data_IF_943740766405
#
_entry.id   IF_943740766405
#
_cell.length_a   1.000
_cell.length_b   1.000
_cell.length_c   1.000
_cell.angle_alpha   90.00
_cell.angle_beta   90.00
_cell.angle_gamma   90.00
#
_symmetry.space_group_name_H-M   'P 1'
#
loop_
_entity.id
_entity.type
_entity.pdbx_description
1 polymer ?
#
# COMPACT_ATOMS: atom_id res chain seq x y z
N UNK A 1 -7.01 -32.47 3.96
CA UNK A 1 -6.69 -31.06 4.30
C UNK A 1 -5.42 -30.23 3.66
N UNK A 2 -5.26 -29.20 3.49
CA UNK A 2 -3.48 -28.66 3.43
C UNK A 2 -3.55 -28.02 4.67
N UNK A 3 -2.10 -28.27 4.98
CA UNK A 3 -1.84 -27.26 6.03
C UNK A 3 -1.61 -25.47 5.95
N UNK A 4 -1.92 -25.28 7.10
CA UNK A 4 -2.71 -24.06 7.41
C UNK A 4 -1.46 -23.09 6.86
N UNK A 5 -0.13 -23.18 7.10
CA UNK A 5 1.04 -22.52 6.43
C UNK A 5 0.83 -22.98 4.72
N UNK A 6 0.50 -23.89 4.01
CA UNK A 6 0.52 -24.00 2.46
C UNK A 6 -0.39 -23.11 2.11
N UNK A 7 -1.81 -23.42 2.29
CA UNK A 7 -2.73 -21.93 2.41
C UNK A 7 -2.47 -20.36 2.42
N UNK A 8 -1.36 -20.36 3.42
CA UNK A 8 -1.49 -19.04 3.37
C UNK A 8 0.06 -18.51 2.31
N UNK A 9 0.84 -19.53 2.16
CA UNK A 9 2.21 -19.37 1.20
C UNK A 9 1.55 -19.29 -0.40
N UNK A 10 0.23 -20.30 -0.87
CA UNK A 10 -0.75 -19.85 -1.71
C UNK A 10 -1.17 -18.56 -1.87
N UNK A 11 -1.59 -18.26 -1.05
CA UNK A 11 -2.46 -16.99 -1.47
C UNK A 11 -1.66 -16.06 -1.14
N UNK A 12 -0.50 -15.82 -0.65
CA UNK A 12 0.90 -14.60 -1.19
C UNK A 12 1.13 -14.83 -1.96
N UNK A 13 1.64 -15.62 -2.65
CA UNK A 13 2.13 -15.90 -4.03
C UNK A 13 0.85 -15.52 -5.10
N UNK A 14 -0.07 -16.04 -5.15
CA UNK A 14 -1.27 -15.25 -5.73
C UNK A 14 -1.63 -14.10 -6.13
N UNK A 15 -1.69 -13.48 -4.99
CA UNK A 15 -1.71 -11.90 -5.10
C UNK A 15 -0.34 -11.41 -5.30
N UNK A 16 1.16 -12.11 -4.97
CA UNK A 16 2.50 -11.28 -5.60
C UNK A 16 1.73 -11.66 -7.30
N UNK A 17 1.34 -12.76 -8.21
CA UNK A 17 1.35 -12.66 -9.22
C UNK A 17 0.54 -11.40 -10.01
N UNK A 18 -0.98 -11.48 -8.89
CA UNK A 18 -1.69 -10.93 -9.57
C UNK A 18 -1.71 -9.30 -9.99
N UNK A 19 -0.61 -9.06 -8.96
CA UNK A 19 -0.22 -7.35 -9.00
C UNK A 19 1.27 -7.10 -8.98
N UNK A 20 1.88 -7.88 -9.93
CA UNK A 20 3.34 -7.74 -10.04
C UNK A 20 3.34 -6.63 -11.06
N UNK A 21 2.56 -6.19 -11.54
CA UNK A 21 3.25 -5.07 -12.55
C UNK A 21 2.40 -3.58 -12.08
N UNK A 22 1.11 -3.73 -10.94
CA UNK A 22 0.64 -2.33 -10.56
C UNK A 22 1.25 -1.20 -9.97
N UNK A 23 1.33 -0.32 -10.74
CA UNK A 23 2.16 0.96 -10.04
C UNK A 23 1.00 2.42 -9.16
N UNK A 24 1.65 3.33 -9.21
CA UNK A 24 0.45 4.09 -8.68
C UNK A 24 0.14 4.65 -8.87
N UNK A 25 0.37 5.06 -10.26
CA UNK A 25 -0.25 6.24 -11.39
C UNK A 25 0.20 7.25 -10.64
N UNK A 26 -1.94 7.87 -11.14
CA UNK A 26 -1.91 9.50 -10.55
C UNK A 26 -2.58 9.07 -8.88
N UNK A 27 -2.83 7.68 -8.28
CA UNK A 27 -3.43 7.61 -7.31
C UNK A 27 -2.11 8.21 -6.42
N UNK A 28 -3.27 8.79 -4.82
CA UNK A 28 -2.76 8.96 -3.82
C UNK A 28 -1.93 8.05 -2.90
N UNK A 29 -0.32 8.65 -2.77
CA UNK A 29 0.44 7.88 -1.87
C UNK A 29 0.10 7.19 -0.84
N UNK A 30 0.87 6.71 0.04
CA UNK A 30 1.10 6.27 1.51
C UNK A 30 1.28 6.86 2.84
N UNK A 31 2.36 7.79 2.40
CA UNK A 31 2.25 9.53 3.21
C UNK A 31 1.58 10.44 2.73
N UNK A 32 1.25 10.32 1.71
CA UNK A 32 0.66 11.58 1.02
C UNK A 32 -0.73 11.40 2.14
N UNK A 33 -1.57 10.03 1.63
CA UNK A 33 -2.60 10.05 2.22
C UNK A 33 -2.79 10.21 3.91
N UNK A 34 -1.96 9.58 5.05
CA UNK A 34 -1.28 10.30 6.18
C UNK A 34 -1.70 12.30 6.10
N UNK A 35 -0.93 12.51 4.65
CA UNK A 35 -0.54 13.97 5.52
C UNK A 35 -1.94 14.65 5.32
N UNK A 36 -2.88 13.94 4.07
CA UNK A 36 -4.39 14.34 3.98
C UNK A 36 -5.18 14.22 5.51
N UNK A 37 -5.03 12.78 5.94
CA UNK A 37 -5.47 13.26 7.29
C UNK A 37 -4.71 14.00 8.00
N UNK A 38 -4.08 14.70 7.97
CA UNK A 38 -3.41 15.57 9.47
C UNK A 38 -3.73 16.99 8.70
N UNK A 39 -4.48 17.09 7.16
CA UNK A 39 -5.15 18.07 6.73
C UNK A 39 -3.70 19.29 6.55
N UNK A 40 -2.99 18.52 6.29
CA UNK A 40 -1.24 19.25 5.48
C UNK A 40 -1.71 20.77 4.79
N UNK A 41 -0.42 21.19 4.32
CA UNK A 41 -1.00 22.09 3.73
C UNK A 41 -0.21 21.55 2.16
N UNK A 42 -0.39 22.17 0.83
CA UNK A 42 -0.54 21.45 0.08
C UNK A 42 1.23 21.72 -0.57
N UNK A 43 1.98 22.30 -0.22
CA UNK A 43 3.42 22.14 -0.18
C UNK A 43 3.86 21.14 0.62
N UNK A 44 2.82 20.49 1.72
CA UNK A 44 3.55 19.20 2.77
C UNK A 44 2.98 17.88 1.76
N UNK A 45 1.96 18.49 1.42
CA UNK A 45 1.26 17.33 0.49
C UNK A 45 2.11 16.79 -0.75
N UNK A 46 2.53 17.90 -1.44
CA UNK A 46 3.34 17.81 -2.50
C UNK A 46 4.45 16.82 -1.91
N UNK A 47 5.68 16.87 -0.99
CA UNK A 47 6.58 16.94 -0.59
C UNK A 47 6.72 15.17 0.10
N UNK A 48 5.67 15.20 0.33
CA UNK A 48 5.16 13.69 1.24
C UNK A 48 4.44 12.60 -0.51
N UNK A 49 3.83 13.29 -0.96
CA UNK A 49 3.64 12.22 -2.36
C UNK A 49 5.16 11.89 -3.13
N UNK A 50 6.01 13.18 -2.81
CA UNK A 50 7.48 12.96 -3.89
C UNK A 50 8.38 12.04 -3.24
N UNK A 51 8.22 11.45 -1.57
CA UNK A 51 8.60 10.30 -1.01
C UNK A 51 8.02 9.11 -1.13
N UNK A 52 6.53 9.18 -1.76
CA UNK A 52 6.02 7.70 -1.70
C UNK A 52 6.97 6.61 -2.71
N UNK A 53 6.42 5.70 -2.33
CA UNK A 53 6.71 4.52 -3.73
C UNK A 53 5.54 4.39 -4.24
N UNK A 54 6.24 4.06 -5.59
CA UNK A 54 5.13 4.73 -6.79
C UNK A 54 5.34 3.34 -7.88
N UNK A 55 6.01 2.60 -7.97
CA UNK A 55 6.87 1.77 -9.29
C UNK A 55 6.67 0.03 -8.44
N UNK A 56 6.76 0.12 -7.24
CA UNK A 56 6.73 -1.04 -6.61
C UNK A 56 6.15 -1.41 -5.31
N UNK A 57 4.78 -1.78 -5.23
CA UNK A 57 4.08 -2.06 -3.99
C UNK A 57 4.67 -2.99 -3.02
N UNK A 58 5.85 -3.97 -3.38
CA UNK A 58 6.17 -5.07 -2.59
C UNK A 58 7.26 -4.54 -2.32
N UNK A 59 8.00 -3.32 -2.16
CA UNK A 59 8.69 -2.73 -1.50
C UNK A 59 8.20 -1.67 -0.24
N UNK A 60 6.52 -1.96 0.08
CA UNK A 60 5.99 -0.94 1.31
C UNK A 60 5.95 -2.46 2.23
N UNK A 61 7.08 -1.70 3.11
CA UNK A 61 7.26 -2.60 4.45
C UNK A 61 6.22 -3.29 5.31
N UNK A 62 5.46 -4.10 6.13
CA UNK A 62 4.89 -4.15 7.47
C UNK A 62 5.07 -3.10 8.36
N UNK A 63 6.13 -2.50 8.90
CA UNK A 63 6.15 -1.35 9.89
C UNK A 63 5.61 -0.21 8.83
N UNK A 64 5.86 0.29 7.69
CA UNK A 64 5.23 1.27 7.08
C UNK A 64 3.79 1.24 6.52
N UNK A 65 3.25 0.20 6.79
CA UNK A 65 1.61 -0.49 6.60
C UNK A 65 1.31 -0.24 8.25
N UNK A 66 1.76 -0.31 8.90
CA UNK A 66 1.49 0.06 10.39
C UNK A 66 1.71 1.38 10.93
N UNK A 67 2.58 1.96 10.16
CA UNK A 67 2.92 3.74 10.45
C UNK A 67 1.74 4.03 9.75
N UNK A 68 1.06 3.83 8.68
CA UNK A 68 0.55 4.86 8.32
C UNK A 68 -1.30 4.38 7.84
N UNK A 69 -1.38 3.52 9.05
CA UNK A 69 -2.71 2.25 9.55
C UNK A 69 -3.83 2.99 9.32
N UNK A 70 -3.97 4.36 9.30
CA UNK A 70 -5.21 5.07 8.64
C UNK A 70 -5.39 5.64 6.77
N UNK A 71 -4.04 5.62 6.32
CA UNK A 71 -4.21 5.94 4.80
C UNK A 71 -5.18 4.86 3.87
N UNK A 72 -5.61 4.00 4.17
CA UNK A 72 -6.70 3.17 3.42
C UNK A 72 -8.12 4.04 3.20
N UNK A 73 -8.50 4.71 4.59
CA UNK A 73 -9.59 5.94 4.34
C UNK A 73 -9.64 6.23 3.11
N UNK A 74 -8.37 7.30 2.44
CA UNK A 74 -8.37 8.59 1.70
C UNK A 74 -7.62 8.20 0.40
N UNK A 75 -7.40 6.75 0.25
CA UNK A 75 -6.85 5.78 -0.97
C UNK A 75 -8.09 5.95 -2.14
N UNK A 76 -8.23 6.95 -2.73
CA UNK A 76 -8.70 6.64 -4.00
C UNK A 76 -8.47 5.44 -5.06
N UNK A 77 -9.14 4.86 -6.03
CA UNK A 77 -8.98 4.04 -7.16
C UNK A 77 -8.17 3.37 -7.07
N UNK A 78 -7.09 3.99 -7.49
CA UNK A 78 -5.70 3.69 -8.06
C UNK A 78 -4.79 3.47 -6.94
N UNK A 79 -4.57 4.48 -6.13
CA UNK A 79 -4.41 3.86 -4.73
C UNK A 79 -4.74 2.57 -4.24
N UNK A 80 -5.96 2.52 -3.78
CA UNK A 80 -6.39 1.04 -3.39
C UNK A 80 -5.28 -0.22 -4.23
N UNK A 81 -5.77 0.09 -5.30
CA UNK A 81 -4.99 -0.95 -6.48
C UNK A 81 -3.38 -1.24 -6.18
N UNK A 82 -3.22 -0.24 -5.61
CA UNK A 82 -1.39 -0.31 -5.95
C UNK A 82 -1.43 -0.90 -4.27
N UNK A 83 -1.97 -0.19 -2.94
CA UNK A 83 -1.24 -0.38 -1.86
C UNK A 83 -2.32 -1.58 -1.23
N UNK A 84 -3.28 -2.35 -1.81
CA UNK A 84 -3.66 -2.89 -1.32
C UNK A 84 -3.35 -4.36 -1.46
N UNK A 85 -2.22 -4.94 -2.17
CA UNK A 85 -1.82 -6.51 -2.36
C UNK A 85 -0.73 -5.93 -0.53
N UNK A 86 -0.17 -5.17 -0.52
CA UNK A 86 0.41 -4.95 0.59
C UNK A 86 -0.24 -5.00 2.04
N UNK A 87 -1.52 -4.57 2.45
CA UNK A 87 -2.13 -4.82 3.60
C UNK A 87 -2.61 -6.19 3.66
N UNK A 88 -2.79 -7.06 1.85
CA UNK A 88 -4.07 -8.39 2.15
C UNK A 88 -2.30 -9.97 2.65
N UNK A 89 -0.72 -9.37 2.50
CA UNK A 89 -0.26 -9.99 2.94
C UNK A 89 1.04 -9.46 4.17
N UNK A 90 0.83 -8.84 4.54
CA UNK A 90 0.94 -7.93 5.64
C UNK A 90 0.94 -8.90 6.79
N UNK A 91 1.51 -9.06 8.12
CA UNK A 91 1.07 -9.84 9.21
C UNK A 91 1.55 -8.84 10.53
N UNK A 92 0.06 -8.37 9.86
CA UNK A 92 -0.14 -7.17 11.30
C UNK A 92 -0.71 -7.73 12.55
#
# INVERSE_FOLDING_TARGET
>A
MRPAGEITATARAAVKAAFAHVTLGAGVGLREAAAIDDYASHDVLAARRAEDEKDDWSAITVEDVNLHSASPAFFDAEAMRFHLPAYMIADL
#
